data_IF_329951828216
#
_entry.id   IF_329951828216
#
_cell.length_a   1.000
_cell.length_b   1.000
_cell.length_c   1.000
_cell.angle_alpha   90.00
_cell.angle_beta   90.00
_cell.angle_gamma   90.00
#
_symmetry.space_group_name_H-M   'P 1'
#
loop_
_entity.id
_entity.type
_entity.pdbx_description
1 polymer ?
#
# COMPACT_ATOMS: atom_id res chain seq x y z
N UNK A 1 24.37 24.79 -8.52
CA UNK A 1 23.99 23.50 -9.48
C UNK A 1 23.14 23.93 -11.17
N UNK A 2 24.02 24.02 -12.12
CA UNK A 2 23.18 24.53 -13.24
C UNK A 2 22.09 23.78 -13.94
N UNK A 3 21.29 24.69 -14.57
CA UNK A 3 19.89 23.51 -14.97
C UNK A 3 20.10 22.71 -16.22
N UNK A 4 21.08 22.90 -16.46
CA UNK A 4 21.78 21.64 -17.30
C UNK A 4 22.43 20.32 -16.51
N UNK A 5 22.93 20.27 -15.55
CA UNK A 5 22.74 19.66 -14.69
C UNK A 5 21.69 18.76 -14.05
N UNK A 6 20.43 19.92 -14.18
CA UNK A 6 19.27 19.12 -13.28
C UNK A 6 18.45 18.66 -14.44
N UNK A 7 18.41 18.82 -15.99
CA UNK A 7 18.25 18.03 -17.22
C UNK A 7 18.98 16.71 -17.26
N UNK A 8 19.91 16.88 -16.81
CA UNK A 8 20.73 15.15 -17.02
C UNK A 8 20.61 14.20 -16.26
N UNK A 9 20.02 15.22 -14.81
CA UNK A 9 19.95 14.10 -14.15
C UNK A 9 18.10 13.52 -14.07
N UNK A 10 17.16 14.70 -14.49
CA UNK A 10 15.81 13.95 -14.97
C UNK A 10 15.30 13.33 -15.81
N UNK A 11 17.15 12.62 -16.51
CA UNK A 11 16.82 11.68 -17.47
C UNK A 11 16.99 10.39 -17.31
N UNK A 12 18.10 10.51 -15.81
CA UNK A 12 18.95 9.69 -15.16
C UNK A 12 17.83 8.93 -14.14
N UNK A 13 16.64 9.73 -13.30
CA UNK A 13 15.57 9.31 -13.24
C UNK A 13 15.58 8.23 -13.99
N UNK A 14 14.70 6.39 -12.77
CA UNK A 14 14.13 5.98 -13.81
C UNK A 14 12.74 6.34 -13.91
N UNK A 15 12.86 5.78 -15.30
CA UNK A 15 11.59 6.30 -16.05
C UNK A 15 10.06 5.74 -15.57
N UNK A 16 8.84 6.06 -15.74
CA UNK A 16 7.76 5.90 -15.39
C UNK A 16 7.69 4.19 -14.85
N UNK A 17 8.09 3.24 -15.77
CA UNK A 17 8.18 1.92 -15.29
C UNK A 17 9.13 1.67 -14.29
N UNK A 18 10.14 2.15 -14.01
CA UNK A 18 11.77 1.95 -12.68
C UNK A 18 10.70 2.14 -11.72
N UNK A 19 9.72 3.46 -11.64
CA UNK A 19 9.19 3.77 -10.42
C UNK A 19 7.90 3.00 -9.81
N UNK A 20 7.21 2.32 -11.53
CA UNK A 20 6.05 1.83 -10.97
C UNK A 20 6.56 0.17 -10.20
N UNK A 21 7.54 -0.43 -11.09
CA UNK A 21 8.47 -1.65 -10.82
C UNK A 21 9.15 -1.41 -8.96
N UNK A 22 9.29 -0.61 -8.57
CA UNK A 22 9.80 0.65 -7.15
C UNK A 22 8.80 0.08 -6.61
N UNK A 23 7.54 0.76 -7.01
CA UNK A 23 6.15 0.44 -5.93
C UNK A 23 5.87 -0.69 -5.86
N UNK A 24 5.97 -1.40 -6.75
CA UNK A 24 5.42 -2.84 -6.98
C UNK A 24 6.19 -3.89 -5.75
N UNK A 25 7.78 -3.65 -5.97
CA UNK A 25 8.53 -4.43 -5.40
C UNK A 25 8.28 -4.03 -3.43
N UNK A 26 8.27 -2.74 -2.93
CA UNK A 26 8.96 -2.17 -2.02
C UNK A 26 7.40 -1.99 -0.94
N UNK A 27 5.71 -1.79 -1.39
CA UNK A 27 5.15 -1.81 -1.09
C UNK A 27 3.67 -2.95 -0.97
N UNK A 28 3.84 -3.78 -1.84
CA UNK A 28 2.55 -5.12 -1.87
C UNK A 28 3.65 -6.28 -1.83
N UNK A 29 4.45 -6.52 -1.93
CA UNK A 29 5.23 -7.91 -2.15
C UNK A 29 5.79 -8.33 -1.01
N UNK A 30 6.10 -7.24 0.13
CA UNK A 30 6.67 -7.77 1.28
C UNK A 30 4.90 -8.30 1.89
N UNK A 31 3.94 -7.31 1.71
CA UNK A 31 2.88 -8.04 2.11
C UNK A 31 2.66 -9.22 1.73
N UNK A 32 2.43 -9.45 0.72
CA UNK A 32 2.04 -10.56 -0.12
C UNK A 32 2.87 -11.76 0.71
N UNK A 33 4.27 -12.02 0.21
CA UNK A 33 4.76 -12.69 0.72
C UNK A 33 4.58 -13.18 2.19
N UNK A 34 4.08 -11.98 2.96
CA UNK A 34 4.18 -12.33 4.54
C UNK A 34 2.64 -13.15 4.69
N UNK A 35 1.84 -12.74 3.86
CA UNK A 35 0.39 -13.49 3.75
C UNK A 35 1.01 -15.04 3.20
N UNK A 36 1.69 -15.23 2.02
CA UNK A 36 1.71 -16.73 1.71
C UNK A 36 2.65 -17.70 2.71
N UNK A 37 3.48 -16.86 3.27
CA UNK A 37 4.66 -17.38 4.26
C UNK A 37 4.22 -17.63 5.81
N UNK A 38 3.10 -17.19 6.28
CA UNK A 38 2.91 -16.90 7.52
C UNK A 38 1.77 -16.17 7.97
N UNK A 39 0.83 -17.27 8.59
CA UNK A 39 -0.50 -17.27 8.68
C UNK A 39 -0.84 -16.91 9.61
N UNK A 40 -0.59 -15.54 10.19
CA UNK A 40 -1.93 -14.88 10.89
C UNK A 40 -1.21 -14.69 12.59
N UNK A 41 -0.37 -15.87 13.27
CA UNK A 41 0.10 -15.81 14.59
C UNK A 41 1.33 -14.70 14.92
N UNK A 42 2.42 -14.50 13.65
CA UNK A 42 3.13 -13.68 13.98
C UNK A 42 3.06 -12.43 13.32
N UNK A 43 3.57 -11.70 13.73
CA UNK A 43 3.37 -9.82 13.85
C UNK A 43 4.21 -9.55 12.83
N UNK A 44 3.96 -8.49 11.86
CA UNK A 44 5.50 -8.41 10.68
C UNK A 44 5.96 -7.02 11.23
N UNK A 45 7.08 -7.79 11.77
CA UNK A 45 8.30 -6.55 11.96
C UNK A 45 8.68 -5.26 11.19
N UNK A 46 9.01 -4.14 11.28
CA UNK A 46 9.52 -2.99 9.88
C UNK A 46 10.54 -3.71 9.84
N UNK A 47 11.57 -4.07 10.39
CA UNK A 47 12.68 -4.94 10.32
C UNK A 47 12.99 -6.18 8.74
N UNK A 48 11.47 -7.06 8.57
CA UNK A 48 11.73 -7.65 7.75
C UNK A 48 10.84 -7.06 6.36
N UNK A 49 10.09 -6.03 6.00
CA UNK A 49 9.80 -5.30 5.15
C UNK A 49 10.47 -4.32 5.15
N UNK A 50 11.62 -4.18 5.53
CA UNK A 50 12.67 -3.18 5.29
C UNK A 50 13.53 -3.59 4.45
N UNK A 51 13.61 -5.27 4.47
CA UNK A 51 14.82 -6.07 4.07
C UNK A 51 14.65 -6.26 2.35
N UNK A 52 13.21 -6.07 1.84
CA UNK A 52 12.83 -6.05 0.34
C UNK A 52 13.40 -4.30 0.32
N UNK A 53 13.24 -3.63 0.67
CA UNK A 53 13.18 -2.23 0.20
C UNK A 53 14.84 -2.14 -0.16
N UNK A 54 15.59 -2.90 1.01
CA UNK A 54 17.20 -2.77 0.80
C UNK A 54 17.66 -3.69 -0.45
N UNK A 55 17.05 -4.71 -0.46
CA UNK A 55 17.13 -6.08 -1.71
C UNK A 55 17.01 -5.08 -3.27
N UNK A 56 15.67 -4.30 -3.24
CA UNK A 56 15.59 -3.90 -4.28
C UNK A 56 16.62 -2.55 -4.38
N UNK A 57 17.30 -1.88 -4.23
CA UNK A 57 17.81 -0.90 -3.77
C UNK A 57 18.96 -0.73 -4.60
N UNK A 58 19.81 -1.56 -4.72
CA UNK A 58 20.99 -2.06 -5.49
C UNK A 58 20.63 -1.95 -6.71
N UNK A 59 19.53 -2.70 -7.46
CA UNK A 59 19.29 -2.67 -9.06
C UNK A 59 18.44 -1.18 -9.41
N UNK A 60 17.88 -0.41 -8.30
CA UNK A 60 17.84 1.13 -8.50
C UNK A 60 18.95 1.51 -9.28
N UNK A 61 19.92 1.74 -8.08
CA UNK A 61 20.67 2.09 -8.20
C UNK A 61 21.84 1.71 -9.47
N UNK A 62 21.95 0.62 -9.74
CA UNK A 62 22.74 0.06 -11.01
C UNK A 62 21.76 0.52 -12.54
N UNK A 63 19.96 0.15 -12.24
CA UNK A 63 19.65 0.71 -13.32
C UNK A 63 19.74 2.74 -13.35
N UNK A 64 19.94 3.12 -12.78
CA UNK A 64 19.92 4.76 -12.45
C UNK A 64 20.95 5.45 -13.06
N UNK A 65 22.48 4.29 -12.68
CA UNK A 65 24.06 4.42 -13.15
C UNK A 65 24.21 4.47 -14.54
N UNK A 66 23.13 3.16 -14.75
CA UNK A 66 23.73 2.75 -16.19
C UNK A 66 23.26 3.55 -17.28
N UNK A 67 21.63 4.17 -16.87
CA UNK A 67 20.81 5.23 -17.56
C UNK A 67 22.03 6.56 -18.06
N UNK A 68 22.14 6.85 -16.81
CA UNK A 68 22.75 8.36 -16.70
C UNK A 68 24.61 8.08 -17.43
N UNK A 69 24.66 7.28 -17.45
CA UNK A 69 26.58 6.87 -18.22
C UNK A 69 26.07 6.81 -19.48
N UNK A 70 25.06 6.22 -20.37
CA UNK A 70 24.32 6.21 -21.57
C UNK A 70 24.46 7.59 -22.17
N UNK A 71 23.24 8.54 -21.08
CA UNK A 71 22.64 9.70 -21.48
C UNK A 71 23.51 10.81 -21.85
N UNK A 72 24.90 10.41 -20.57
CA UNK A 72 25.64 11.61 -20.87
C UNK A 72 27.25 11.25 -21.85
N UNK A 73 27.22 9.91 -21.97
CA UNK A 73 28.57 9.89 -23.16
C UNK A 73 29.67 10.04 -22.33
N UNK A 74 29.97 10.42 -21.19
CA UNK A 74 31.29 10.45 -20.32
C UNK A 74 31.29 8.99 -19.82
N UNK A 75 32.39 8.20 -20.96
CA UNK A 75 32.55 6.69 -20.79
C UNK A 75 33.47 6.43 -20.27
N UNK A 76 34.17 7.04 -19.60
CA UNK A 76 35.88 6.69 -19.57
C UNK A 76 36.32 7.51 -18.14
N UNK A 77 35.57 8.18 -17.81
CA UNK A 77 36.66 9.51 -17.05
C UNK A 77 36.02 8.66 -15.34
N UNK A 78 37.00 9.08 -14.46
CA UNK A 78 36.93 8.59 -12.68
C UNK A 78 36.29 9.90 -12.17
N UNK A 79 35.88 11.11 -12.84
CA UNK A 79 34.69 11.99 -12.82
C UNK A 79 33.44 11.86 -13.07
N UNK A 80 32.92 10.64 -14.46
CA UNK A 80 32.14 10.07 -14.83
C UNK A 80 31.32 9.20 -13.59
N UNK A 81 32.34 8.41 -13.38
CA UNK A 81 31.94 7.22 -12.60
C UNK A 81 31.69 7.90 -10.78
N UNK A 82 32.17 9.48 -10.10
CA UNK A 82 31.78 9.35 -9.41
C UNK A 82 30.83 10.62 -9.43
N UNK A 83 30.42 11.06 -10.76
CA UNK A 83 29.35 11.73 -10.70
C UNK A 83 27.95 10.97 -10.92
N UNK A 84 28.13 9.53 -11.56
CA UNK A 84 26.82 8.36 -11.60
C UNK A 84 26.50 7.60 -10.21
N UNK A 85 27.25 7.96 -9.40
CA UNK A 85 27.18 7.08 -8.15
C UNK A 85 26.56 8.40 -7.27
N UNK A 86 26.55 9.48 -7.27
CA UNK A 86 26.08 10.69 -6.71
C UNK A 86 24.40 10.68 -7.37
N UNK A 87 24.04 10.45 -8.08
CA UNK A 87 23.04 10.92 -9.04
C UNK A 87 22.26 9.45 -8.72
N UNK A 88 22.82 8.16 -8.72
CA UNK A 88 22.22 7.39 -8.04
C UNK A 88 22.09 6.93 -6.47
N UNK A 89 22.63 7.72 -5.77
CA UNK A 89 22.95 7.96 -3.94
C UNK A 89 21.28 9.09 -4.04
N UNK A 90 21.39 10.07 -4.94
CA UNK A 90 20.46 10.88 -4.30
C UNK A 90 19.21 10.57 -4.70
N UNK A 91 18.79 9.73 -6.24
CA UNK A 91 17.45 9.17 -6.69
C UNK A 91 17.66 8.01 -5.60
N UNK A 92 18.42 7.13 -5.26
CA UNK A 92 18.11 5.99 -4.35
C UNK A 92 17.57 6.48 -2.73
N UNK A 93 18.08 7.10 -2.45
CA UNK A 93 17.89 8.15 -0.87
C UNK A 93 16.50 8.43 -1.13
N UNK A 94 16.19 9.66 -2.40
CA UNK A 94 14.51 9.48 -2.70
C UNK A 94 13.63 8.30 -2.44
N UNK A 95 13.99 7.44 -3.59
CA UNK A 95 13.41 6.70 -3.28
C UNK A 95 13.25 5.26 -1.82
N UNK A 96 14.29 5.28 -1.26
CA UNK A 96 14.40 4.90 -0.10
C UNK A 96 13.72 5.36 1.08
N UNK A 97 13.68 6.61 1.26
CA UNK A 97 12.69 7.62 1.80
C UNK A 97 11.68 7.18 1.66
N UNK A 98 10.78 7.30 0.59
CA UNK A 98 9.83 7.05 0.16
C UNK A 98 9.43 5.77 0.98
N UNK A 99 9.49 4.91 0.72
CA UNK A 99 9.39 3.20 0.99
C UNK A 99 9.11 3.84 2.55
N UNK A 100 10.63 4.01 3.31
CA UNK A 100 10.87 4.37 4.54
C UNK A 100 9.36 5.18 5.19
N UNK A 101 8.71 6.16 4.52
CA UNK A 101 7.54 6.81 5.00
C UNK A 101 6.56 6.38 4.88
N UNK A 102 6.34 5.68 3.96
CA UNK A 102 5.23 4.61 3.67
C UNK A 102 4.78 3.66 5.11
N UNK A 103 6.00 3.02 5.08
CA UNK A 103 6.39 1.93 6.39
C UNK A 103 5.96 2.67 7.59
N UNK A 104 6.05 3.74 7.43
CA UNK A 104 6.26 4.53 8.95
C UNK A 104 4.77 5.17 9.18
N UNK A 105 4.30 5.55 8.23
CA UNK A 105 3.08 6.77 8.01
C UNK A 105 1.82 6.11 7.43
N UNK A 106 2.30 5.21 6.56
CA UNK A 106 0.87 4.72 6.18
C UNK A 106 0.41 3.31 6.49
N UNK A 107 1.51 2.73 6.04
CA UNK A 107 1.32 1.00 6.67
C UNK A 107 2.18 0.94 7.98
N UNK A 108 1.96 1.49 9.16
CA UNK A 108 2.91 1.31 10.37
C UNK A 108 2.86 0.13 10.74
N UNK A 109 3.98 -0.97 10.75
CA UNK A 109 4.19 -2.44 10.87
C UNK A 109 4.39 -1.69 12.35
N UNK A 110 4.34 -3.14 13.10
CA UNK A 110 5.25 -3.17 14.79
C UNK A 110 6.58 -3.34 14.49
N UNK A 111 6.68 -3.32 15.53
CA UNK A 111 8.78 -2.96 16.02
C UNK A 111 9.53 -2.09 15.51
N UNK A 112 10.60 -2.51 16.55
CA UNK A 112 11.98 -1.30 16.29
C UNK A 112 12.94 -1.63 15.08
N UNK A 113 12.62 -1.15 14.34
CA UNK A 113 13.49 -0.90 13.14
C UNK A 113 14.80 0.18 13.43
N UNK A 114 15.97 -0.45 13.35
CA UNK A 114 17.66 0.18 13.29
C UNK A 114 17.64 1.07 12.28
N UNK A 115 16.84 2.47 12.14
CA UNK A 115 17.04 3.08 10.85
C UNK A 115 17.89 3.24 9.92
N UNK A 116 19.03 3.89 11.40
CA UNK A 116 20.60 4.52 10.88
C UNK A 116 20.52 3.26 10.15
N UNK A 117 21.05 1.47 10.62
CA UNK A 117 21.46 0.73 9.95
C UNK A 117 20.95 0.42 8.99
N UNK A 118 19.83 0.70 8.45
CA UNK A 118 18.83 0.40 7.26
C UNK A 118 20.01 1.30 6.51
N UNK A 119 19.95 3.27 6.68
CA UNK A 119 20.20 3.50 6.11
C UNK A 119 21.78 3.55 5.59
N UNK A 120 22.21 2.90 6.58
CA UNK A 120 23.86 2.96 6.26
C UNK A 120 24.29 1.58 5.33
N UNK A 121 23.23 0.50 5.43
CA UNK A 121 23.48 -0.53 4.80
C UNK A 121 22.69 -0.38 3.16
N UNK A 122 21.68 0.27 3.36
CA UNK A 122 21.20 0.88 2.32
C UNK A 122 22.42 2.04 1.29
N UNK A 123 22.82 2.63 2.11
CA UNK A 123 23.83 3.57 1.15
C UNK A 123 25.09 2.55 0.18
N UNK A 124 25.73 2.05 1.25
CA UNK A 124 26.52 1.03 0.85
C UNK A 124 26.38 0.07 -0.31
N UNK A 125 25.23 -0.73 -0.71
CA UNK A 125 24.68 -0.99 -1.47
C UNK A 125 23.83 -0.28 -2.55
N UNK A 126 23.26 0.67 -2.64
CA UNK A 126 23.22 2.10 -3.59
C UNK A 126 24.78 2.02 -4.23
N UNK A 127 25.92 2.36 -3.43
CA UNK A 127 27.25 2.05 -4.06
C UNK A 127 27.52 1.20 -5.15
N UNK A 128 27.75 0.00 -4.31
CA UNK A 128 27.87 -1.15 -5.02
C UNK A 128 26.92 -1.28 -6.06
N UNK A 129 25.56 -0.89 -6.13
CA UNK A 129 24.54 -1.14 -7.75
C UNK A 129 25.26 -0.32 -8.50
N UNK A 130 25.25 0.98 -8.12
CA UNK A 130 25.73 2.21 -9.14
C UNK A 130 26.71 1.99 -9.77
N UNK A 131 28.10 1.18 -9.12
CA UNK A 131 29.16 1.50 -9.62
C UNK A 131 29.42 0.18 -10.75
N UNK A 132 28.33 -1.08 -10.61
CA UNK A 132 27.78 -2.15 -11.23
C UNK A 132 27.09 -1.12 -12.72
N UNK A 133 26.24 -0.70 -12.33
CA UNK A 133 24.98 0.09 -13.22
C UNK A 133 26.12 0.75 -14.42
N UNK A 134 27.38 1.75 -13.71
CA UNK A 134 28.25 2.42 -14.98
C UNK A 134 28.95 1.89 -15.20
N UNK A 135 29.53 0.71 -14.94
CA UNK A 135 30.38 -0.71 -15.69
C UNK A 135 29.56 -1.25 -16.87
N UNK A 136 28.24 -1.85 -16.64
CA UNK A 136 26.94 -1.58 -17.53
C UNK A 136 26.68 -0.80 -18.68
N UNK A 137 26.86 0.32 -18.35
CA UNK A 137 26.67 1.09 -19.44
C UNK A 137 27.47 1.81 -20.33
N UNK A 138 28.71 1.11 -19.47
CA UNK A 138 29.96 1.26 -20.77
C UNK A 138 29.93 0.05 -21.83
N UNK A 139 29.75 -0.68 -21.03
CA UNK A 139 29.12 -1.65 -22.11
C UNK A 139 28.54 -1.74 -23.49
N UNK A 140 27.57 -1.03 -23.52
CA UNK A 140 26.47 -1.31 -24.36
C UNK A 140 26.49 -0.54 -24.78
N UNK A 141 27.10 0.02 -26.30
CA UNK A 141 26.98 0.83 -27.09
C UNK A 141 26.43 1.15 -28.15
N UNK A 142 25.28 -0.26 -28.19
CA UNK A 142 23.93 -0.06 -29.31
C UNK A 142 22.94 -0.83 -28.78
N UNK A 143 21.93 -0.26 -28.30
CA UNK A 143 20.21 -0.78 -28.46
C UNK A 143 19.46 -0.70 -27.30
N UNK A 144 18.05 -0.44 -27.28
CA UNK A 144 17.35 -0.15 -27.76
C UNK A 144 15.86 0.72 -27.74
N UNK A 145 15.58 1.91 -28.56
CA UNK A 145 14.72 3.02 -27.65
C UNK A 145 13.37 1.63 -27.77
N UNK A 146 13.12 1.13 -26.31
CA UNK A 146 11.68 0.55 -25.99
C UNK A 146 11.02 0.92 -27.00
N UNK A 147 10.34 0.41 -28.25
CA UNK A 147 9.37 0.80 -29.03
C UNK A 147 8.21 1.31 -28.37
N UNK A 148 7.85 2.41 -28.90
CA UNK A 148 6.74 3.84 -27.63
C UNK A 148 5.70 2.72 -27.54
N UNK A 149 5.26 1.75 -28.68
CA UNK A 149 4.09 0.38 -28.27
C UNK A 149 4.17 0.11 -26.70
N UNK A 150 5.23 -0.31 -26.33
CA UNK A 150 5.30 -1.33 -24.91
C UNK A 150 4.91 -0.23 -23.38
N UNK A 151 5.19 1.21 -23.80
CA UNK A 151 5.28 2.09 -22.78
C UNK A 151 3.56 2.13 -22.38
N UNK A 152 2.57 2.57 -23.51
CA UNK A 152 1.42 1.94 -23.09
C UNK A 152 0.55 0.62 -22.45
N UNK A 153 1.69 -0.11 -22.88
CA UNK A 153 0.72 -1.91 -22.63
C UNK A 153 1.73 -1.80 -20.93
N UNK A 154 2.61 -1.62 -20.78
CA UNK A 154 3.23 -1.43 -19.77
C UNK A 154 2.44 -0.77 -19.18
N UNK A 155 2.07 0.80 -18.59
CA UNK A 155 1.78 1.61 -18.09
C UNK A 155 0.12 0.82 -18.14
N UNK A 156 -0.59 -0.02 -18.80
CA UNK A 156 -1.68 -0.41 -18.83
C UNK A 156 -1.65 -1.81 -17.83
N UNK A 157 -0.54 -2.32 -17.94
CA UNK A 157 -0.78 -3.86 -17.10
C UNK A 157 -0.24 -3.46 -15.53
N UNK A 158 0.62 -1.98 -15.38
CA UNK A 158 0.77 -1.53 -13.97
C UNK A 158 -0.09 -0.81 -13.55
N UNK A 159 -1.08 0.18 -14.20
CA UNK A 159 -2.47 0.54 -14.14
C UNK A 159 -3.32 -0.96 -13.27
N UNK A 160 -3.24 -1.78 -14.01
CA UNK A 160 -4.29 -3.13 -13.54
C UNK A 160 -4.15 -4.05 -12.00
N UNK A 161 -2.23 -4.18 -12.67
CA UNK A 161 -1.80 -4.54 -11.05
C UNK A 161 -1.99 -3.42 -10.05
N UNK A 162 -1.77 -2.32 -10.09
CA UNK A 162 -1.97 -1.70 -9.02
C UNK A 162 -3.49 -1.47 -8.50
N UNK A 163 -4.22 -1.76 -9.51
CA UNK A 163 -5.71 -1.64 -9.12
C UNK A 163 -5.82 -3.00 -8.51
N UNK A 164 -5.56 -4.02 -8.87
CA UNK A 164 -5.86 -5.02 -8.00
C UNK A 164 -4.80 -5.23 -6.76
N UNK A 165 -3.77 -4.36 -6.60
CA UNK A 165 -2.97 -4.93 -5.01
C UNK A 165 -3.14 -3.64 -4.28
N UNK A 166 -3.87 -2.13 -4.35
CA UNK A 166 -4.36 -1.24 -4.04
C UNK A 166 -5.21 -2.19 -3.13
N UNK A 167 -6.32 -2.68 -3.13
CA UNK A 167 -7.05 -3.49 -2.35
C UNK A 167 -6.46 -4.53 -1.23
N UNK A 168 -5.80 -5.51 -1.90
CA UNK A 168 -5.19 -6.58 -1.18
C UNK A 168 -4.01 -5.62 0.02
N UNK A 169 -3.20 -4.55 -0.31
CA UNK A 169 -2.63 -4.05 0.27
C UNK A 169 -3.21 -2.93 1.49
N UNK A 170 -3.99 -2.78 1.25
CA UNK A 170 -4.76 -1.78 2.85
C UNK A 170 -5.57 -2.66 3.40
N UNK A 171 -5.93 -4.06 3.01
CA UNK A 171 -6.49 -5.30 3.37
C UNK A 171 -5.57 -6.05 4.49
N UNK A 172 -4.45 -6.33 4.29
CA UNK A 172 -3.25 -7.00 4.67
C UNK A 172 -2.60 -6.22 5.37
N UNK A 173 -2.68 -4.82 5.48
CA UNK A 173 -2.03 -3.36 6.48
C UNK A 173 -2.79 -3.60 7.45
N UNK A 174 -4.33 -3.62 7.25
CA UNK A 174 -5.17 -3.36 8.17
C UNK A 174 -5.18 -4.58 9.18
N UNK A 175 -5.02 -5.89 8.53
CA UNK A 175 -5.06 -7.34 9.28
C UNK A 175 -4.03 -7.25 9.72
N UNK A 176 -2.79 -6.54 9.48
CA UNK A 176 -1.39 -6.75 10.42
C UNK A 176 -1.52 -6.11 11.50
N UNK A 177 -2.50 -5.02 11.22
CA UNK A 177 -2.63 -3.88 12.56
C UNK A 177 -3.33 -4.37 13.41
N UNK A 178 -4.22 -5.42 13.46
CA UNK A 178 -5.02 -6.04 14.16
C UNK A 178 -5.20 -6.94 14.49
N UNK A 179 -4.00 -7.99 14.41
CA UNK A 179 -3.58 -9.64 14.61
C UNK A 179 -3.52 -10.12 16.37
N UNK A 180 -3.31 -8.57 16.93
CA UNK A 180 -3.27 -8.69 18.68
C UNK A 180 -5.02 -8.31 18.88
N UNK A 181 -5.72 -8.34 18.54
CA UNK A 181 -7.31 -7.22 18.73
C UNK A 181 -7.86 -8.74 19.54
N UNK A 182 -8.59 -8.27 20.57
CA UNK A 182 -9.49 -8.64 21.59
C UNK A 182 -10.68 -8.18 21.74
N UNK A 183 -11.80 -9.16 20.83
CA UNK A 183 -13.22 -8.99 21.26
C UNK A 183 -14.10 -8.97 22.29
N UNK A 184 -13.88 -7.88 23.18
CA UNK A 184 -14.73 -7.41 24.05
C UNK A 184 -16.48 -7.13 23.16
N UNK A 185 -16.82 -8.07 23.72
CA UNK A 185 -18.67 -7.96 23.06
C UNK A 185 -19.15 -7.07 24.39
N UNK A 186 -19.65 -6.24 23.40
CA UNK A 186 -21.30 -5.59 24.08
C UNK A 186 -22.52 -5.86 24.23
N UNK A 187 -22.69 -6.85 23.44
CA UNK A 187 -24.03 -7.64 22.59
C UNK A 187 -24.00 -8.11 21.61
N UNK A 188 -25.23 -8.45 20.89
CA UNK A 188 -25.30 -8.99 19.38
C UNK A 188 -26.22 -9.58 19.08
N UNK A 189 -26.15 -9.74 17.84
CA UNK A 189 -27.76 -10.19 17.31
C UNK A 189 -27.04 -11.67 16.49
N UNK A 190 -28.17 -12.63 16.40
CA UNK A 190 -28.03 -13.94 16.03
C UNK A 190 -27.11 -15.30 17.03
N UNK A 191 -27.33 -16.59 17.03
CA UNK A 191 -27.21 -17.64 17.71
C UNK A 191 -25.60 -17.75 18.60
N UNK A 192 -24.46 -16.95 17.92
CA UNK A 192 -23.50 -16.73 19.02
C UNK A 192 -23.64 -15.49 19.18
N UNK A 193 -24.14 -14.34 19.02
CA UNK A 193 -24.41 -13.02 19.44
C UNK A 193 -24.71 -12.60 20.88
N UNK A 194 -24.77 -13.84 21.63
CA UNK A 194 -25.46 -13.53 22.85
C UNK A 194 -24.22 -13.72 23.96
N UNK A 195 -23.24 -12.46 24.58
CA UNK A 195 -22.61 -12.41 25.65
C UNK A 195 -23.92 -12.34 26.62
N UNK A 196 -24.01 -13.09 26.96
CA UNK A 196 -25.35 -13.10 29.04
C UNK A 196 -26.48 -12.06 28.43
N UNK A 197 -27.09 -11.66 27.42
CA UNK A 197 -28.20 -9.96 27.22
C UNK A 197 -29.23 -10.72 26.45
N UNK A 198 -30.21 -9.97 26.16
CA UNK A 198 -31.49 -10.65 24.96
C UNK A 198 -30.56 -10.29 23.97
N UNK A 199 -31.34 -10.98 22.41
CA UNK A 199 -30.34 -10.65 21.26
C UNK A 199 -31.00 -9.51 20.78
N UNK A 200 -30.33 -8.98 20.06
CA UNK A 200 -30.43 -7.63 19.31
C UNK A 200 -30.37 -6.37 20.30
N UNK A 201 -30.23 -6.51 22.11
CA UNK A 201 -29.88 -5.32 22.89
C UNK A 201 -28.69 -5.50 22.89
N UNK A 202 -27.94 -4.41 23.24
CA UNK A 202 -26.43 -4.08 23.21
C UNK A 202 -25.94 -2.49 24.11
N UNK A 203 -25.31 -2.91 25.12
CA UNK A 203 -25.39 -1.98 26.21
C UNK A 203 -24.10 -1.51 26.44
N UNK A 204 -23.84 -0.17 25.83
CA UNK A 204 -22.58 0.97 25.37
C UNK A 204 -22.40 1.59 26.49
N UNK A 205 -20.92 0.90 27.06
CA UNK A 205 -20.45 2.10 28.70
C UNK A 205 -20.17 3.57 28.14
N UNK A 206 -20.05 3.86 26.88
CA UNK A 206 -19.70 5.43 26.68
C UNK A 206 -20.12 5.52 24.76
N UNK A 207 -20.30 6.88 24.78
CA UNK A 207 -20.40 7.69 23.62
C UNK A 207 -18.76 7.42 22.65
N UNK A 208 -19.48 7.06 21.39
CA UNK A 208 -18.38 6.82 20.77
C UNK A 208 -18.81 6.42 19.48
N UNK A 209 -17.55 5.74 18.45
CA UNK A 209 -17.55 4.81 17.76
C UNK A 209 -17.66 3.11 17.78
N UNK A 210 -18.31 2.32 17.46
CA UNK A 210 -18.45 0.96 17.90
C UNK A 210 -18.54 0.26 16.13
N UNK A 211 -17.82 -0.79 16.39
CA UNK A 211 -17.95 -1.90 15.23
C UNK A 211 -19.27 -2.86 15.38
N UNK A 212 -19.53 -3.02 14.12
CA UNK A 212 -20.25 -4.48 14.02
C UNK A 212 -19.59 -5.45 13.72
N UNK A 213 -18.94 -6.94 14.07
CA UNK A 213 -18.60 -7.76 13.75
C UNK A 213 -19.21 -9.07 13.54
N UNK A 214 -18.66 -9.44 12.00
CA UNK A 214 -19.58 -10.53 11.80
C UNK A 214 -19.33 -11.99 12.47
N UNK A 215 -19.70 -13.02 12.97
CA UNK A 215 -19.01 -14.41 13.25
C UNK A 215 -19.11 -15.48 12.39
N UNK A 216 -18.04 -15.86 12.31
CA UNK A 216 -17.63 -17.31 11.56
C UNK A 216 -18.00 -16.80 10.27
N UNK A 217 -18.62 -17.55 9.68
CA UNK A 217 -19.48 -17.20 7.91
C UNK A 217 -20.28 -16.55 7.29
N UNK A 218 -20.94 -15.45 8.50
CA UNK A 218 -21.96 -14.38 8.55
C UNK A 218 -21.78 -13.47 7.33
N UNK A 219 -22.23 -12.96 6.63
CA UNK A 219 -22.33 -12.24 5.47
C UNK A 219 -21.23 -10.85 5.72
N UNK A 220 -20.70 -10.52 4.59
CA UNK A 220 -19.66 -9.19 4.95
C UNK A 220 -20.43 -8.01 5.11
N UNK A 221 -21.37 -7.97 4.31
CA UNK A 221 -22.24 -6.74 3.92
C UNK A 221 -23.51 -6.62 4.75
N UNK A 222 -23.88 -6.27 5.53
CA UNK A 222 -25.24 -6.67 6.73
C UNK A 222 -25.46 -5.32 6.39
N UNK A 223 -27.15 -5.48 6.53
CA UNK A 223 -28.37 -4.47 6.81
C UNK A 223 -28.13 -4.40 7.98
N UNK A 224 -27.45 -3.67 8.59
CA UNK A 224 -27.65 -3.38 10.49
C UNK A 224 -28.24 -1.86 10.78
N UNK A 225 -28.91 -1.97 11.73
CA UNK A 225 -29.68 -0.86 12.15
C UNK A 225 -29.68 -1.03 13.56
N UNK A 226 -29.38 0.71 14.14
CA UNK A 226 -29.03 0.46 15.44
C UNK A 226 -30.26 1.68 16.13
N UNK A 227 -30.93 1.15 16.85
CA UNK A 227 -32.15 2.30 17.42
C UNK A 227 -31.47 2.38 18.94
N UNK A 228 -32.06 3.61 19.25
CA UNK A 228 -31.85 3.89 21.02
C UNK A 228 -31.86 5.35 21.28
N UNK A 229 -31.10 6.39 22.12
CA UNK A 229 -31.24 6.86 22.99
C UNK A 229 -30.72 8.07 21.93
N UNK A 230 -31.56 8.76 20.85
CA UNK A 230 -30.64 9.83 19.79
C UNK A 230 -31.04 9.61 18.63
N UNK A 231 -31.04 7.59 18.45
CA UNK A 231 -30.32 7.35 17.46
C UNK A 231 -32.08 6.49 16.82
N UNK A 232 -32.68 7.14 15.70
CA UNK A 232 -34.12 6.02 14.92
C UNK A 232 -33.37 5.92 14.00
N UNK A 233 -33.30 4.16 14.41
CA UNK A 233 -32.63 3.34 13.24
C UNK A 233 -32.02 3.95 11.84
N UNK A 234 -30.85 3.98 12.55
CA UNK A 234 -29.84 4.55 11.90
C UNK A 234 -29.18 3.33 11.23
N UNK A 235 -28.57 3.33 9.65
CA UNK A 235 -28.08 2.60 9.34
C UNK A 235 -26.86 2.17 9.54
N UNK A 236 -26.15 1.34 10.13
CA UNK A 236 -24.33 0.88 10.23
C UNK A 236 -23.84 1.52 8.88
N UNK A 237 -22.86 1.88 9.24
CA UNK A 237 -21.44 1.91 7.81
C UNK A 237 -20.59 1.20 7.85
N UNK A 238 -21.13 0.46 6.52
CA UNK A 238 -20.05 -0.59 5.81
C UNK A 238 -18.75 -0.59 5.85
N UNK A 239 -17.73 -1.00 6.21
CA UNK A 239 -15.98 -0.94 6.06
C UNK A 239 -16.16 -1.58 4.77
N UNK A 240 -15.48 -0.78 3.89
CA UNK A 240 -15.53 -0.77 2.72
C UNK A 240 -14.36 -2.00 2.73
N UNK A 241 -13.09 -1.85 3.19
CA UNK A 241 -11.89 -2.95 2.79
C UNK A 241 -12.02 -3.33 4.32
N UNK A 242 -12.90 -4.81 4.37
CA UNK A 242 -12.81 -5.24 6.01
C UNK A 242 -11.46 -5.97 5.49
N UNK A 243 -10.96 -6.07 6.96
CA UNK A 243 -9.56 -6.67 6.96
C UNK A 243 -10.67 -8.15 7.90
N UNK A 244 -9.81 -9.28 7.32
CA UNK A 244 -9.41 -10.95 7.09
C UNK A 244 -10.31 -11.03 8.74
N UNK A 245 -10.60 -12.20 8.58
CA UNK A 245 -10.99 -12.98 9.95
C UNK A 245 -9.90 -12.36 10.87
N UNK A 246 -10.39 -12.49 12.34
CA UNK A 246 -9.72 -12.47 13.85
C UNK A 246 -10.07 -13.20 14.22
N UNK A 247 -9.32 -14.01 14.53
CA UNK A 247 -10.04 -15.23 15.55
C UNK A 247 -8.66 -15.78 16.11
N UNK A 248 -9.06 -16.92 17.28
CA UNK A 248 -8.15 -17.73 17.34
C UNK A 248 -8.78 -19.59 17.35
N UNK A 249 -8.47 -20.05 17.66
CA UNK A 249 -9.27 -21.94 17.04
C UNK A 249 -10.28 -22.07 17.18
N UNK A 250 -10.87 -21.65 17.67
CA UNK A 250 -12.52 -21.29 18.67
C UNK A 250 -13.75 -20.43 17.78
N UNK A 251 -13.41 -19.27 17.06
CA UNK A 251 -14.23 -18.29 15.96
C UNK A 251 -13.60 -17.60 15.37
N UNK A 252 -13.50 -17.28 14.13
CA UNK A 252 -13.63 -16.40 13.36
C UNK A 252 -14.31 -14.80 13.57
N UNK A 253 -13.61 -13.67 13.52
CA UNK A 253 -14.41 -12.18 13.49
C UNK A 253 -14.09 -11.39 12.41
N UNK A 254 -14.99 -10.90 11.50
CA UNK A 254 -14.62 -10.13 10.56
C UNK A 254 -15.36 -8.52 10.87
N UNK A 255 -14.33 -7.68 10.80
CA UNK A 255 -15.40 -6.23 10.80
C UNK A 255 -15.64 -5.89 9.67
N UNK A 256 -16.90 -5.44 9.63
CA UNK A 256 -18.62 -5.46 8.54
C UNK A 256 -19.20 -4.12 8.76
N UNK A 257 -19.00 -3.84 9.76
CA UNK A 257 -19.76 -2.33 9.89
C UNK A 257 -19.05 -1.29 11.33
N UNK A 258 -19.80 -0.18 11.14
CA UNK A 258 -19.60 1.25 12.46
C UNK A 258 -20.20 1.69 12.78
N UNK A 259 -20.71 2.21 13.86
CA UNK A 259 -21.82 2.92 14.00
C UNK A 259 -21.39 3.85 15.01
N UNK A 260 -21.54 5.31 15.24
CA UNK A 260 -21.49 6.27 16.26
C UNK A 260 -22.54 6.90 17.18
N UNK A 261 -22.53 6.27 18.26
CA UNK A 261 -23.19 6.60 19.27
C UNK A 261 -22.93 7.54 20.11
N UNK A 262 -24.49 8.46 20.63
CA UNK A 262 -24.16 9.46 21.06
C UNK A 262 -23.36 9.44 22.66
N UNK A 263 -24.18 8.76 23.44
CA UNK A 263 -23.59 8.60 24.83
C UNK A 263 -24.03 7.27 25.13
N UNK A 264 -23.26 6.91 26.86
CA UNK A 264 -23.72 5.45 27.22
C UNK A 264 -24.79 5.18 27.24
N UNK A 265 -25.47 3.63 27.12
CA UNK A 265 -27.07 3.37 27.46
C UNK A 265 -26.94 1.95 26.73
N UNK A 266 -28.68 1.68 26.67
CA UNK A 266 -28.81 0.63 25.86
C UNK A 266 -29.42 0.70 24.30
N UNK A 267 -29.31 0.37 23.44
CA UNK A 267 -29.65 0.35 22.16
C UNK A 267 -29.81 -1.24 21.60
N UNK A 268 -30.88 -1.25 20.33
CA UNK A 268 -31.09 -2.20 19.93
C UNK A 268 -30.57 -2.26 18.44
N UNK A 269 -29.86 -3.15 18.39
CA UNK A 269 -29.29 -3.65 16.97
C UNK A 269 -30.46 -4.64 16.62
N UNK A 270 -30.29 -4.26 14.72
CA UNK A 270 -31.28 -5.12 13.84
C UNK A 270 -30.10 -5.22 13.01
N UNK A 271 -29.84 -6.37 12.27
CA UNK A 271 -29.50 -7.03 10.92
C UNK A 271 -30.29 -8.11 10.37
N UNK A 272 -30.83 -7.32 8.85
CA UNK A 272 -31.43 -8.26 8.24
C UNK A 272 -29.99 -9.65 7.65
N UNK A 273 -30.45 -10.45 7.29
CA UNK A 273 -29.69 -11.90 6.58
C UNK A 273 -30.66 -12.35 6.11
N UNK A 274 -29.92 -13.45 4.99
CA UNK A 274 -31.17 -14.23 4.78
C UNK A 274 -30.35 -15.45 5.23
N UNK A 275 -29.72 -15.29 5.85
CA UNK A 275 -28.28 -16.85 6.79
C UNK A 275 -29.12 -16.71 8.33
N UNK A 276 -29.71 -17.95 8.52
CA UNK A 276 -30.34 -18.10 9.90
C UNK A 276 -29.30 -18.16 10.81
N UNK A 277 -27.87 -18.93 10.26
CA UNK A 277 -27.02 -18.33 11.31
C UNK A 277 -25.79 -17.64 10.93
N UNK A 278 -26.27 -16.51 10.45
CA UNK A 278 -25.88 -14.99 10.57
C UNK A 278 -25.88 -14.64 12.25
N UNK A 279 -24.58 -13.92 12.18
CA UNK A 279 -24.32 -13.53 13.88
C UNK A 279 -23.20 -12.81 13.75
N UNK A 280 -24.09 -11.37 14.62
CA UNK A 280 -22.97 -10.09 14.57
C UNK A 280 -22.64 -10.05 15.92
N UNK A 281 -21.75 -9.56 16.46
CA UNK A 281 -21.39 -8.91 17.53
C UNK A 281 -20.56 -7.04 17.48
N UNK A 282 -21.27 -6.29 18.58
CA UNK A 282 -20.76 -5.32 18.42
C UNK A 282 -19.79 -5.22 19.83
N UNK A 283 -18.72 -4.39 19.24
CA UNK A 283 -17.55 -4.58 20.11
C UNK A 283 -16.78 -2.82 20.10
N UNK A 284 -15.69 -2.87 20.58
CA UNK A 284 -14.37 -1.55 20.43
C UNK A 284 -14.27 -1.70 18.97
N UNK A 285 -14.43 -0.66 18.34
CA UNK A 285 -13.18 -1.00 16.93
C UNK A 285 -11.77 -1.02 17.08
N UNK A 286 -11.62 -2.21 16.19
CA UNK A 286 -10.36 -2.11 16.16
C UNK A 286 -9.41 -1.13 15.92
N UNK A 287 -7.97 -1.01 16.47
CA UNK A 287 -7.03 0.44 16.05
C UNK A 287 -6.55 -0.43 14.97
N UNK A 288 -6.83 0.44 13.74
CA UNK A 288 -6.02 0.36 12.51
C UNK A 288 -5.07 1.64 12.64
N UNK A 289 -3.62 1.24 12.70
CA UNK A 289 -2.91 2.25 12.65
C UNK A 289 -2.87 3.18 10.87
N UNK A 290 -2.17 4.37 11.24
CA UNK A 290 -1.63 5.33 9.95
C UNK A 290 -2.79 5.49 8.80
N UNK A 291 -2.45 5.51 8.00
CA UNK A 291 -3.36 6.30 6.92
C UNK A 291 -4.37 5.10 6.57
N UNK A 292 -4.23 3.51 6.59
CA UNK A 292 -4.76 2.45 6.21
C UNK A 292 -5.69 2.41 6.96
N UNK A 293 -6.19 2.93 8.18
CA UNK A 293 -7.32 2.91 9.07
C UNK A 293 -8.57 3.69 8.40
N UNK A 294 -8.05 5.02 7.55
CA UNK A 294 -9.28 5.86 6.89
C UNK A 294 -8.99 5.09 5.96
N UNK A 295 -8.13 4.42 5.01
CA UNK A 295 -8.77 3.67 3.64
C UNK A 295 -9.34 2.55 3.76
N UNK A 296 -10.10 1.98 4.50
CA UNK A 296 -10.63 0.63 5.00
C UNK A 296 -12.19 1.33 4.42
N UNK A 297 -12.29 2.95 4.85
CA UNK A 297 -13.33 3.49 4.59
C UNK A 297 -13.55 3.89 3.57
N UNK A 298 -12.60 4.28 2.63
CA UNK A 298 -12.94 4.73 1.19
C UNK A 298 -13.32 4.21 0.63
N UNK A 299 -14.31 4.50 -0.78
CA UNK A 299 -15.23 3.79 -1.57
C UNK A 299 -13.73 3.04 -2.63
N UNK A 300 -13.79 1.78 -2.71
CA UNK A 300 -13.18 0.94 -3.60
C UNK A 300 -12.32 1.99 -4.72
N UNK A 301 -13.48 2.64 -5.67
CA UNK A 301 -12.89 3.70 -6.88
C UNK A 301 -12.07 4.18 -6.32
N UNK A 302 -11.99 5.16 -5.02
CA UNK A 302 -10.84 5.86 -4.98
C UNK A 302 -9.43 4.89 -4.31
N UNK A 303 -9.77 3.81 -3.79
CA UNK A 303 -8.32 2.83 -3.76
C UNK A 303 -7.91 2.47 -4.86
N UNK A 304 -8.96 1.78 -5.67
CA UNK A 304 -8.03 1.53 -6.99
C UNK A 304 -7.63 2.78 -8.07
N UNK A 305 -8.24 3.89 -7.87
CA UNK A 305 -7.64 5.29 -8.70
C UNK A 305 -6.14 5.49 -8.00
N UNK A 306 -6.36 5.13 -6.45
CA UNK A 306 -4.53 5.42 -6.26
C UNK A 306 -3.39 4.11 -6.60
N UNK A 307 -4.00 2.87 -6.22
CA UNK A 307 -3.29 2.03 -7.14
C UNK A 307 -2.75 2.01 -8.79
N UNK A 308 -3.83 2.55 -9.87
CA UNK A 308 -3.72 2.94 -11.19
C UNK A 308 -2.55 3.94 -10.79
N UNK A 309 -1.98 5.42 -10.53
CA UNK A 309 -1.51 6.05 -10.88
C UNK A 309 -0.18 6.03 -10.89
N UNK A 310 0.28 4.95 -10.75
CA UNK A 310 1.88 4.82 -11.25
C UNK A 310 1.81 4.49 -12.51
N UNK A 311 1.05 3.23 -13.34
CA UNK A 311 0.37 3.31 -14.72
C UNK A 311 0.17 4.33 -15.18
N UNK A 312 -1.19 4.85 -14.82
CA UNK A 312 -1.02 6.18 -15.67
C UNK A 312 -0.19 7.68 -15.79
N UNK A 313 0.74 7.31 -14.67
CA UNK A 313 1.94 8.52 -15.12
C UNK A 313 3.21 7.86 -16.15
N UNK A 314 2.62 6.36 -16.15
CA UNK A 314 3.58 6.04 -17.03
C UNK A 314 3.03 6.00 -19.00
N UNK A 315 1.58 6.54 -18.67
CA UNK A 315 1.04 6.53 -19.83
C UNK A 315 0.88 8.12 -20.36
N UNK A 316 0.63 8.71 -19.19
CA UNK A 316 0.55 10.21 -19.50
C UNK A 316 2.29 10.27 -20.01
N UNK A 317 3.10 9.88 -19.29
CA UNK A 317 4.15 10.15 -19.86
C UNK A 317 4.97 9.73 -21.31
N UNK A 318 4.05 8.74 -21.56
CA UNK A 318 4.65 8.32 -22.97
C UNK A 318 3.59 8.69 -23.87
N UNK A 319 2.26 9.47 -23.76
CA UNK A 319 1.81 9.97 -24.83
C UNK A 319 2.37 11.70 -24.75
N UNK A 320 2.67 12.33 -23.39
CA UNK A 320 3.71 13.40 -23.67
C UNK A 320 4.76 13.49 -24.40
N UNK A 321 5.66 12.84 -24.29
CA UNK A 321 7.15 12.18 -25.40
C UNK A 321 6.47 12.12 -26.79
N UNK A 322 5.08 11.14 -27.29
CA UNK A 322 4.69 11.40 -28.48
C UNK A 322 4.09 12.49 -29.03
N UNK A 323 3.96 13.37 -28.36
CA UNK A 323 3.26 14.71 -28.74
C UNK A 323 4.61 15.81 -28.64
N UNK A 324 5.63 15.56 -28.35
CA UNK A 324 6.56 16.04 -27.94
C UNK A 324 7.21 16.07 -29.97
N UNK A 325 7.45 14.67 -30.04
CA UNK A 325 8.29 14.13 -30.91
C UNK A 325 7.32 14.41 -32.41
N UNK A 326 5.95 14.32 -32.42
CA UNK A 326 4.98 15.12 -33.58
C UNK A 326 5.63 16.49 -33.89
N UNK A 327 5.04 17.12 -32.62
CA UNK A 327 6.26 18.86 -33.13
C UNK A 327 7.25 19.00 -33.32
N UNK A 328 8.13 18.22 -33.53
CA UNK A 328 9.20 18.13 -34.31
C UNK A 328 9.36 18.11 -35.59
N UNK A 329 8.45 17.35 -36.12
CA UNK A 329 8.50 17.20 -37.74
C UNK A 329 7.84 18.33 -38.43
N UNK A 330 9.03 18.76 -39.27
CA UNK A 330 8.38 20.76 -39.85
C UNK A 330 7.30 20.18 -41.33
N UNK A 331 6.29 20.96 -41.08
CA UNK A 331 5.78 20.39 -43.05
C UNK A 331 6.83 20.29 -43.31
N UNK A 332 6.50 19.38 -44.80
CA UNK A 332 7.57 19.48 -45.96
C UNK A 332 6.93 20.74 -46.66
N UNK A 333 8.01 21.79 -46.85
CA UNK A 333 7.91 22.76 -47.95
C UNK A 333 8.20 22.09 -49.29
#
# INVERSE_FOLDING_TARGET
>A
MDAAAWRTMGRACPGPVGLAAWVAVTLPAPLLFFEGTHRWEERQDVSTALWWTLGAVPVLAAGVAASWTRCTGRRRTSSGLLTAVGVAMLVSAVFLGASMAVYRWVVPLQGAAGWRGVLSSGALLVAAGAVIGYLVGLGNGRRRRLSDRHGYLIGVMMAVVGVLLAEVTVRLGAEDSTSGYEVISHGGVGPYGAAAGEPGVVTLPAGGRYAILAVGFAPHDPDCRVTGAGASGRPAKLVTVAPGDYGTDAAAYAWVASFDVPDAGVYSLNCRSSDDQASYLVGKPPDIRGAVGELVHWPLVAIWLLGAVPGLLVIAHTANRRRAERREVPAPA
#
